data_IF_192525493515
#
_entry.id   IF_192525493515
#
_cell.length_a   1.000
_cell.length_b   1.000
_cell.length_c   1.000
_cell.angle_alpha   90.00
_cell.angle_beta   90.00
_cell.angle_gamma   90.00
#
_symmetry.space_group_name_H-M   'P 1'
#
loop_
_entity.id
_entity.type
_entity.pdbx_description
1 polymer ?
#
# COMPACT_ATOMS: atom_id res chain seq x y z
N UNK A 1 26.26 -6.81 30.50
CA UNK A 1 25.94 -6.14 31.44
C UNK A 1 24.41 -4.95 30.67
N UNK A 2 23.35 -5.30 30.92
CA UNK A 2 22.53 -4.08 30.39
C UNK A 2 22.41 -2.92 31.45
N UNK A 3 22.34 -1.63 31.13
CA UNK A 3 22.21 -0.51 31.77
C UNK A 3 20.99 -0.60 32.79
N UNK A 4 20.68 -0.58 34.04
CA UNK A 4 19.73 -0.48 34.86
C UNK A 4 18.46 0.29 33.80
N UNK A 5 17.45 0.29 33.90
CA UNK A 5 16.41 0.94 33.45
C UNK A 5 15.97 1.97 34.47
N UNK A 6 16.27 2.80 33.74
CA UNK A 6 15.43 4.46 34.82
C UNK A 6 14.40 4.07 35.11
N UNK A 7 14.00 4.19 36.64
CA UNK A 7 12.18 4.22 37.02
C UNK A 7 12.14 5.55 36.53
N UNK A 8 10.72 5.56 35.79
CA UNK A 8 9.80 7.04 35.07
C UNK A 8 9.58 7.42 36.45
N UNK A 9 9.10 8.52 36.88
CA UNK A 9 8.56 9.24 38.12
C UNK A 9 7.07 7.99 37.87
N UNK A 10 6.63 8.13 39.34
CA UNK A 10 4.96 7.75 39.09
C UNK A 10 3.89 8.14 38.75
N UNK A 11 3.89 9.78 38.68
CA UNK A 11 3.75 10.83 38.26
C UNK A 11 3.95 11.49 37.31
N UNK A 12 3.08 11.34 35.81
CA UNK A 12 3.51 11.70 34.82
C UNK A 12 2.31 12.88 34.27
N UNK A 13 2.52 14.52 34.02
CA UNK A 13 1.62 14.66 33.50
C UNK A 13 0.91 14.40 32.19
N UNK A 14 -0.06 14.65 31.75
CA UNK A 14 -0.79 14.33 30.44
C UNK A 14 -0.93 12.53 30.21
N UNK A 15 -0.31 11.58 31.32
CA UNK A 15 -0.52 10.28 30.67
C UNK A 15 -1.85 9.97 30.98
N UNK A 16 -2.70 10.21 31.96
CA UNK A 16 -4.27 10.01 31.74
C UNK A 16 -4.82 10.31 30.57
N UNK A 17 -4.45 10.90 29.97
CA UNK A 17 -4.92 11.43 28.20
C UNK A 17 -4.08 10.45 26.96
N UNK A 18 -2.84 9.61 27.63
CA UNK A 18 -2.17 9.42 26.71
C UNK A 18 -3.14 7.62 26.51
N UNK A 19 -3.09 7.15 25.35
CA UNK A 19 -2.90 6.02 24.43
C UNK A 19 -1.76 5.04 24.70
N UNK A 20 -1.45 4.10 25.17
CA UNK A 20 -0.60 3.22 25.47
C UNK A 20 -0.38 2.58 23.90
N UNK A 21 0.72 2.50 23.15
CA UNK A 21 0.62 1.80 21.68
C UNK A 21 0.56 0.50 21.76
N UNK A 22 -0.21 -0.51 21.13
CA UNK A 22 0.21 -1.65 20.97
C UNK A 22 1.13 -2.25 20.33
N UNK A 23 1.44 -3.47 19.87
CA UNK A 23 2.89 -4.08 19.20
C UNK A 23 2.57 -3.52 17.62
N UNK A 24 3.59 -3.09 17.33
CA UNK A 24 3.24 -2.88 15.56
C UNK A 24 4.63 -3.60 15.20
N UNK A 25 5.09 -4.09 15.54
CA UNK A 25 6.06 -5.39 14.99
C UNK A 25 6.43 -6.53 16.23
N UNK A 26 7.12 -7.65 15.52
CA UNK A 26 7.92 -8.86 16.29
C UNK A 26 9.10 -8.69 16.63
N UNK A 27 9.71 -8.95 18.03
CA UNK A 27 11.21 -9.06 18.08
C UNK A 27 12.10 -8.84 17.17
N UNK A 28 12.03 -9.62 15.76
CA UNK A 28 12.85 -9.66 14.97
C UNK A 28 12.76 -9.03 13.60
N UNK A 29 11.55 -7.68 14.03
CA UNK A 29 11.10 -6.52 13.39
C UNK A 29 9.99 -6.96 12.34
N UNK A 30 9.49 -8.07 12.42
CA UNK A 30 8.59 -8.68 11.31
C UNK A 30 6.90 -7.78 11.67
N UNK A 31 6.17 -7.48 10.78
CA UNK A 31 4.95 -6.63 10.77
C UNK A 31 3.76 -7.28 11.34
N UNK A 32 3.24 -6.87 12.73
CA UNK A 32 2.34 -7.70 13.23
C UNK A 32 1.20 -7.13 12.58
N UNK A 33 0.89 -6.68 11.58
CA UNK A 33 -0.19 -6.32 9.95
C UNK A 33 -0.34 -7.48 9.70
N UNK A 34 -2.06 -7.88 10.06
CA UNK A 34 -2.62 -9.12 9.57
C UNK A 34 -2.83 -8.48 8.12
N UNK A 35 -2.05 -9.35 6.96
CA UNK A 35 -2.53 -9.04 5.47
C UNK A 35 -3.52 -9.00 5.08
N UNK A 36 -4.22 -8.57 4.51
CA UNK A 36 -5.49 -9.10 3.48
C UNK A 36 -5.01 -10.27 2.55
N UNK A 37 -6.59 -11.65 2.57
CA UNK A 37 -6.48 -12.07 1.68
C UNK A 37 -6.10 -12.05 0.05
N UNK A 38 -5.31 -12.55 -0.33
CA UNK A 38 -4.95 -12.54 -1.92
C UNK A 38 -3.67 -11.13 -2.10
N UNK A 39 -3.59 -10.36 -1.05
CA UNK A 39 -2.81 -9.33 -1.34
C UNK A 39 -1.44 -9.97 -1.42
N UNK A 40 -0.39 -9.42 -2.45
CA UNK A 40 0.42 -9.99 -2.04
C UNK A 40 2.11 -8.81 -2.71
N UNK A 41 2.65 -8.94 -1.50
CA UNK A 41 3.95 -7.80 -1.57
C UNK A 41 5.06 -8.41 -2.41
N UNK A 42 6.20 -7.81 -2.99
CA UNK A 42 6.81 -8.11 -3.71
C UNK A 42 7.72 -6.92 -3.63
N UNK A 43 9.56 -6.73 -2.89
CA UNK A 43 10.40 -6.20 -2.68
C UNK A 43 11.83 -6.33 -3.83
N UNK A 44 11.40 -6.21 -5.02
CA UNK A 44 12.43 -6.58 -6.17
C UNK A 44 13.93 -6.33 -5.24
N UNK A 45 15.15 -6.58 -5.68
CA UNK A 45 16.28 -6.15 -5.16
C UNK A 45 16.19 -5.06 -6.33
N UNK A 46 17.34 -3.83 -5.74
CA UNK A 46 17.79 -2.89 -6.50
C UNK A 46 19.19 -2.59 -6.48
N UNK A 47 19.73 -2.91 -7.67
CA UNK A 47 21.64 -2.92 -8.10
C UNK A 47 21.81 -1.25 -8.51
N UNK A 48 22.78 -1.03 -7.30
CA UNK A 48 23.52 0.32 -7.65
C UNK A 48 24.62 0.15 -8.47
N UNK A 49 25.36 1.35 -8.99
CA UNK A 49 26.58 1.52 -9.89
C UNK A 49 27.08 3.03 -9.51
N UNK A 50 28.28 3.10 -9.69
CA UNK A 50 28.41 4.70 -10.18
C UNK A 50 27.24 5.25 -11.79
N UNK A 51 27.27 4.78 -12.33
CA UNK A 51 26.05 4.85 -13.60
C UNK A 51 24.69 5.49 -13.41
N UNK A 52 24.10 4.92 -11.83
CA UNK A 52 22.47 4.46 -11.70
C UNK A 52 22.53 3.50 -10.82
N UNK A 53 21.09 2.96 -10.96
CA UNK A 53 20.30 2.00 -10.56
C UNK A 53 19.42 1.33 -11.73
N UNK A 54 19.38 -0.27 -11.09
CA UNK A 54 18.36 -1.16 -12.29
C UNK A 54 17.68 -1.54 -11.18
N UNK A 55 16.39 -2.07 -10.89
CA UNK A 55 15.30 -2.65 -10.71
C UNK A 55 14.46 -3.00 -11.28
N UNK A 56 14.27 -4.72 -11.50
CA UNK A 56 13.53 -5.37 -12.01
C UNK A 56 11.90 -4.97 -11.60
N UNK A 57 11.12 -4.70 -12.46
CA UNK A 57 9.59 -4.35 -12.15
C UNK A 57 8.69 -5.92 -11.84
N UNK A 58 8.78 -6.61 -12.93
CA UNK A 58 8.14 -7.95 -13.19
C UNK A 58 8.81 -8.67 -14.37
N UNK A 59 8.84 -9.85 -13.57
CA UNK A 59 9.35 -11.18 -14.53
C UNK A 59 8.30 -12.62 -14.43
N UNK A 60 7.85 -12.72 -15.22
CA UNK A 60 7.26 -14.42 -14.52
C UNK A 60 7.24 -14.76 -14.42
N UNK A 61 9.04 -15.38 -14.26
CA UNK A 61 9.58 -16.49 -13.62
C UNK A 61 9.37 -16.27 -12.41
N UNK A 62 9.22 -15.39 -11.70
CA UNK A 62 8.77 -14.88 -10.04
C UNK A 62 7.71 -15.79 -9.54
N UNK A 63 6.74 -16.58 -10.73
CA UNK A 63 5.53 -16.50 -10.18
C UNK A 63 4.93 -16.18 -8.95
N UNK A 64 5.11 -14.42 -9.15
CA UNK A 64 4.70 -14.24 -8.05
C UNK A 64 2.98 -13.71 -8.19
N UNK A 65 2.30 -13.87 -9.31
CA UNK A 65 0.45 -14.01 -9.52
C UNK A 65 0.99 -15.04 -11.12
N UNK A 66 -0.50 -15.93 -10.90
CA UNK A 66 -1.45 -16.27 -12.14
C UNK A 66 -1.87 -15.32 -13.52
N UNK A 67 -1.87 -14.32 -13.25
CA UNK A 67 -2.51 -13.03 -13.95
C UNK A 67 -1.77 -13.01 -15.26
N UNK A 68 -2.15 -12.90 -16.25
CA UNK A 68 -1.79 -12.35 -17.10
C UNK A 68 -0.76 -11.24 -16.81
N UNK A 69 -0.23 -10.77 -18.30
CA UNK A 69 0.45 -9.51 -18.49
C UNK A 69 0.35 -9.00 -19.61
N UNK A 70 -1.09 -8.22 -20.09
CA UNK A 70 -1.75 -8.16 -20.83
C UNK A 70 -1.38 -6.46 -21.02
N UNK A 71 -1.55 -5.61 -19.47
CA UNK A 71 -1.61 -4.30 -19.93
C UNK A 71 -0.78 -3.79 -19.11
N UNK A 72 -0.47 -2.61 -19.55
CA UNK A 72 0.50 -1.65 -18.44
C UNK A 72 0.76 -0.11 -19.18
N UNK A 73 0.36 0.79 -17.73
CA UNK A 73 0.40 1.63 -17.90
C UNK A 73 1.43 2.83 -16.85
N UNK A 74 1.41 4.07 -17.06
CA UNK A 74 1.74 4.64 -15.92
C UNK A 74 0.98 6.01 -15.72
N UNK A 75 1.65 6.11 -14.23
CA UNK A 75 0.62 6.84 -13.31
C UNK A 75 1.77 7.50 -12.40
N UNK A 76 1.46 8.90 -12.34
CA UNK A 76 1.57 10.16 -11.29
C UNK A 76 0.62 10.42 -10.79
N UNK A 77 1.22 11.48 -9.77
CA UNK A 77 0.42 11.51 -8.67
C UNK A 77 0.97 13.05 -8.31
N UNK A 78 0.62 14.12 -8.26
CA UNK A 78 1.28 15.64 -7.44
C UNK A 78 1.39 15.35 -6.06
N UNK A 79 1.88 15.92 -5.21
CA UNK A 79 2.26 16.25 -4.12
C UNK A 79 0.58 16.35 -3.28
N UNK A 80 0.41 15.85 -1.91
CA UNK A 80 -1.14 16.01 -1.46
C UNK A 80 -1.71 15.38 -2.39
N UNK A 81 -2.31 14.83 -3.64
CA UNK A 81 -3.10 14.10 -4.52
C UNK A 81 -3.33 12.84 -3.95
N UNK A 82 -4.68 12.34 -4.29
CA UNK A 82 -5.37 10.87 -4.47
C UNK A 82 -6.16 10.71 -5.27
N UNK A 83 -5.03 9.00 -6.06
CA UNK A 83 -5.99 8.32 -7.05
C UNK A 83 -6.89 7.44 -6.02
N UNK A 84 -8.27 7.24 -5.96
CA UNK A 84 -9.17 6.67 -4.97
C UNK A 84 -10.30 7.21 -4.58
N UNK A 85 -11.18 6.65 -3.57
CA UNK A 85 -11.53 5.05 -3.74
C UNK A 85 -11.83 4.68 -5.30
N UNK A 86 -11.08 3.31 -5.17
CA UNK A 86 -11.10 2.52 -6.03
C UNK A 86 -11.18 1.61 -6.07
N UNK A 87 -12.53 -0.18 -6.73
CA UNK A 87 -12.11 -0.65 -6.57
C UNK A 87 -12.94 -1.54 -8.17
N UNK A 88 -12.41 -2.92 -8.59
CA UNK A 88 -12.45 -3.32 -9.32
C UNK A 88 -13.49 -4.86 -9.26
N UNK A 89 -13.87 -5.72 -10.17
CA UNK A 89 -14.99 -6.76 -9.64
C UNK A 89 -14.61 -7.88 -10.52
N UNK A 90 -13.55 -7.35 -11.26
CA UNK A 90 -12.86 -8.73 -12.37
C UNK A 90 -11.63 -8.57 -12.49
N UNK A 91 -10.78 -7.39 -12.54
CA UNK A 91 -9.17 -7.23 -12.80
C UNK A 91 -8.47 -7.33 -11.35
N UNK A 92 -8.05 -7.59 -11.55
CA UNK A 92 -6.56 -7.54 -10.27
C UNK A 92 -5.57 -6.36 -11.00
N UNK A 93 -5.31 -5.57 -9.82
CA UNK A 93 -4.45 -4.84 -9.88
C UNK A 93 -3.19 -5.04 -9.54
N UNK A 94 -1.64 -4.71 -10.15
CA UNK A 94 -0.66 -4.94 -9.64
C UNK A 94 0.31 -3.58 -9.94
N UNK A 95 0.14 -2.96 -8.64
CA UNK A 95 1.41 -1.65 -8.36
C UNK A 95 2.48 -1.76 -8.26
N UNK A 96 3.73 -1.35 -9.25
CA UNK A 96 4.95 -1.12 -8.92
C UNK A 96 5.20 0.28 -8.56
N UNK A 97 5.38 0.78 -7.16
CA UNK A 97 5.93 2.43 -6.66
C UNK A 97 7.48 2.64 -6.80
N UNK A 98 7.71 3.06 -7.33
CA UNK A 98 9.27 3.79 -7.66
C UNK A 98 9.98 5.06 -7.43
N UNK A 99 8.81 5.75 -7.49
CA UNK A 99 9.07 7.10 -7.45
C UNK A 99 8.55 8.17 -6.14
N UNK A 100 8.70 9.02 -5.78
CA UNK A 100 8.60 9.53 -4.56
C UNK A 100 7.93 8.61 -3.28
N UNK A 101 7.06 8.60 -2.49
CA UNK A 101 6.61 8.41 -1.32
C UNK A 101 4.90 8.33 -1.13
N UNK A 102 4.35 6.99 -1.76
CA UNK A 102 3.07 6.67 -1.15
C UNK A 102 3.04 5.99 -0.13
N UNK A 103 1.18 6.30 -0.41
CA UNK A 103 0.94 5.57 0.60
C UNK A 103 -0.19 5.03 -0.17
N UNK A 104 -0.28 3.16 -0.01
CA UNK A 104 -1.28 3.17 -0.84
C UNK A 104 -2.47 2.16 0.52
N UNK A 105 -3.50 2.40 0.79
CA UNK A 105 -4.41 2.26 1.84
C UNK A 105 -5.34 1.22 1.00
N UNK A 106 -5.46 -0.05 1.17
CA UNK A 106 -6.27 -1.18 0.94
C UNK A 106 -7.11 -1.32 2.11
N UNK A 107 -8.60 -1.55 1.81
CA UNK A 107 -9.65 -2.68 2.90
C UNK A 107 -10.64 -3.11 1.80
N UNK A 108 -10.52 -4.82 2.70
CA UNK A 108 -11.09 -5.72 2.31
C UNK A 108 -12.64 -5.84 2.46
N UNK A 109 -13.35 -5.59 1.28
CA UNK A 109 -14.92 -5.68 1.21
C UNK A 109 -15.69 -6.75 0.82
N UNK A 110 -14.69 -7.55 0.70
CA UNK A 110 -15.32 -9.46 -0.04
C UNK A 110 -15.93 -9.72 1.27
N UNK A 111 -17.36 -9.76 1.99
CA UNK A 111 -18.25 -10.58 2.50
C UNK A 111 -17.86 -11.99 2.78
N UNK A 112 -17.22 -12.70 2.08
CA UNK A 112 -16.60 -14.00 2.04
C UNK A 112 -15.08 -14.15 2.17
N UNK A 113 -14.70 -13.27 2.18
CA UNK A 113 -12.81 -13.45 2.96
C UNK A 113 -12.44 -13.70 4.37
N UNK A 114 -12.10 -14.52 4.29
CA UNK A 114 -11.15 -14.46 6.19
C UNK A 114 -10.59 -12.94 6.60
N UNK A 115 -10.48 -12.23 5.64
CA UNK A 115 -9.87 -10.59 5.75
C UNK A 115 -10.96 -10.02 5.15
N UNK A 116 -12.12 -9.84 5.48
CA UNK A 116 -13.06 -9.03 5.57
C UNK A 116 -13.05 -7.66 6.65
N UNK A 117 -13.34 -6.79 6.21
CA UNK A 117 -13.21 -5.68 7.04
C UNK A 117 -11.67 -4.83 7.23
N UNK A 118 -10.95 -5.76 7.24
CA UNK A 118 -9.61 -5.54 7.26
C UNK A 118 -8.99 -4.33 6.85
N UNK A 119 -8.12 -3.54 7.30
CA UNK A 119 -7.91 -2.38 6.68
C UNK A 119 -6.35 -2.30 6.37
N UNK A 120 -5.38 -2.66 5.18
CA UNK A 120 -3.75 -2.09 5.24
C UNK A 120 -3.39 -0.86 4.91
N UNK A 121 -2.14 -1.22 5.32
CA UNK A 121 -1.77 0.70 4.92
C UNK A 121 -0.41 0.72 4.97
N UNK A 122 0.29 1.17 3.60
CA UNK A 122 1.35 0.63 2.94
C UNK A 122 2.01 2.13 2.15
N UNK A 123 3.29 2.13 3.59
CA UNK A 123 4.42 3.18 2.98
C UNK A 123 5.18 2.63 2.02
N UNK A 124 5.44 3.20 0.29
CA UNK A 124 6.25 2.53 -0.74
C UNK A 124 6.57 3.43 -1.88
N UNK A 125 7.76 3.34 -2.22
CA UNK A 125 7.88 4.43 -2.80
C UNK A 125 9.59 4.07 -3.89
N UNK A 126 10.31 5.33 -4.15
CA UNK A 126 11.52 5.48 -4.17
C UNK A 126 12.75 4.96 -3.15
N UNK A 127 12.48 4.69 -2.14
CA UNK A 127 13.23 4.44 -1.02
C UNK A 127 13.00 2.85 -0.23
N UNK A 128 11.52 2.02 -0.78
CA UNK A 128 11.31 0.96 -0.70
C UNK A 128 9.92 0.36 -1.97
N UNK A 129 10.87 0.70 -3.67
CA UNK A 129 10.19 -0.03 -4.30
C UNK A 129 9.55 -1.49 -4.17
N UNK A 130 8.20 -1.67 -4.44
CA UNK A 130 7.77 -2.35 -4.28
C UNK A 130 6.57 -2.95 -5.14
N UNK A 131 6.76 -4.44 -5.61
CA UNK A 131 5.08 -4.59 -6.42
C UNK A 131 3.82 -5.24 -5.20
N UNK A 132 2.90 -4.76 -5.73
CA UNK A 132 1.26 -5.04 -4.71
C UNK A 132 0.54 -5.55 -5.82
N UNK A 133 0.41 -6.64 -5.09
CA UNK A 133 -0.97 -7.16 -6.36
C UNK A 133 -2.34 -6.88 -5.21
N UNK A 134 -3.28 -6.10 -5.93
CA UNK A 134 -4.69 -6.40 -5.06
C UNK A 134 -5.80 -6.43 -5.55
N UNK A 135 -6.24 -7.97 -5.25
CA UNK A 135 -7.06 -8.35 -5.71
C UNK A 135 -8.59 -8.02 -5.92
N UNK A 136 -9.51 -8.32 -6.93
CA UNK A 136 -10.90 -8.19 -7.57
C UNK A 136 -11.31 -7.91 -5.72
N UNK A 137 -12.50 -6.69 -5.75
CA UNK A 137 -13.18 -6.43 -4.21
C UNK A 137 -12.22 -6.15 -3.81
N UNK A 138 -11.08 -6.09 -3.32
CA UNK A 138 -9.93 -4.83 -2.35
C UNK A 138 -10.58 -3.74 -3.41
N UNK A 139 -10.99 -2.57 -2.04
CA UNK A 139 -11.08 -1.05 -2.20
C UNK A 139 -9.67 -0.46 -1.71
N UNK A 140 -9.45 0.24 -2.87
CA UNK A 140 -7.98 1.11 -2.77
C UNK A 140 -7.70 2.68 -3.39
N UNK A 141 -7.18 3.00 -2.28
CA UNK A 141 -6.20 4.64 -2.71
C UNK A 141 -5.16 4.74 -2.88
N UNK A 142 -4.60 4.89 -3.55
CA UNK A 142 -2.84 5.52 -3.38
C UNK A 142 -2.81 6.93 -3.61
N UNK A 143 -2.15 7.26 -2.87
CA UNK A 143 -1.54 8.73 -2.14
C UNK A 143 -0.08 9.30 -2.37
N UNK A 144 -0.17 10.37 -2.97
CA UNK A 144 1.63 10.95 -2.52
C UNK A 144 1.48 11.95 -0.96
N UNK A 145 2.26 10.93 -0.46
CA UNK A 145 2.52 11.79 1.26
C UNK A 145 4.21 12.37 0.91
N UNK A 146 5.07 12.46 -0.20
CA UNK A 146 5.99 13.14 -0.16
C UNK A 146 5.51 14.24 -0.78
N UNK A 147 6.68 15.28 -0.76
CA UNK A 147 6.80 16.64 -1.50
C UNK A 147 6.97 17.13 -2.67
N UNK A 148 7.59 15.80 -3.21
CA UNK A 148 7.61 15.81 -5.10
C UNK A 148 6.82 15.12 -5.61
N UNK A 149 6.37 14.94 -7.45
CA UNK A 149 5.40 13.81 -7.66
C UNK A 149 5.60 12.60 -7.26
N UNK A 150 5.23 11.67 -7.06
CA UNK A 150 5.16 10.46 -7.19
C UNK A 150 4.76 9.52 -8.24
N UNK A 151 5.51 8.19 -8.66
CA UNK A 151 4.96 7.32 -9.58
C UNK A 151 4.75 5.83 -9.49
N UNK A 152 4.17 5.43 -10.36
CA UNK A 152 3.99 3.84 -10.74
C UNK A 152 3.70 3.39 -11.86
N UNK A 153 3.66 2.02 -11.69
CA UNK A 153 3.37 1.41 -13.28
C UNK A 153 2.52 0.87 -12.34
N UNK A 154 1.06 0.84 -13.18
CA UNK A 154 0.29 -0.23 -13.42
C UNK A 154 0.10 -1.64 -14.30
N UNK A 155 0.38 -2.44 -14.13
CA UNK A 155 -0.11 -4.19 -14.93
C UNK A 155 -1.20 -4.70 -14.30
N UNK A 156 -2.96 -4.41 -14.37
CA UNK A 156 -3.70 -4.82 -14.34
C UNK A 156 -3.76 -6.36 -15.18
N UNK A 157 -4.43 -7.54 -14.59
CA UNK A 157 -4.98 -8.05 -15.38
C UNK A 157 -5.39 -8.48 -16.60
N UNK A 158 -6.06 -7.42 -16.80
CA UNK A 158 -7.07 -7.35 -18.10
C UNK A 158 -7.01 -5.81 -18.77
N UNK A 159 -6.92 -5.95 -19.90
CA UNK A 159 -7.09 -4.61 -20.74
C UNK A 159 -8.01 -3.70 -20.30
N UNK A 160 -8.15 -2.44 -20.38
CA UNK A 160 -8.89 -1.27 -20.26
C UNK A 160 -9.87 -1.71 -20.99
N UNK A 161 -11.28 -1.59 -20.92
CA UNK A 161 -12.63 -1.87 -21.28
C UNK A 161 -13.62 -0.36 -21.19
N UNK A 162 -13.24 0.60 -22.78
CA UNK A 162 -13.09 1.81 -23.06
C UNK A 162 -14.76 2.43 -22.77
N UNK A 163 -15.68 1.07 -23.27
CA UNK A 163 -17.17 0.99 -23.14
C UNK A 163 -17.87 0.53 -21.87
N UNK A 164 -16.94 -0.03 -20.63
CA UNK A 164 -17.85 -0.42 -19.52
C UNK A 164 -16.46 -0.52 -18.78
N UNK A 165 -15.76 0.41 -18.18
CA UNK A 165 -14.50 0.29 -17.58
C UNK A 165 -15.12 -0.53 -15.81
N UNK A 166 -14.39 -1.40 -16.11
CA UNK A 166 -14.52 -2.24 -14.59
C UNK A 166 -13.26 -1.72 -13.64
N UNK A 167 -14.57 -0.52 -13.08
CA UNK A 167 -13.74 0.63 -12.30
C UNK A 167 -15.01 1.54 -11.14
N UNK A 168 -15.36 0.81 -9.96
CA UNK A 168 -16.45 1.72 -9.56
C UNK A 168 -15.33 2.85 -8.21
N UNK A 169 -16.22 3.62 -7.76
CA UNK A 169 -15.21 4.37 -6.93
C UNK A 169 -16.28 5.26 -6.00
N UNK A 170 -15.60 5.35 -4.54
CA UNK A 170 -16.32 5.64 -3.69
C UNK A 170 -16.13 6.87 -3.02
N UNK A 171 -16.76 8.32 -2.73
CA UNK A 171 -15.54 9.29 -1.84
C UNK A 171 -14.44 9.13 -1.51
N UNK A 172 -13.97 10.11 -1.31
CA UNK A 172 -12.85 10.22 -0.30
C UNK A 172 -12.95 10.07 1.20
N UNK A 173 -14.26 10.79 1.86
CA UNK A 173 -15.01 11.09 2.89
C UNK A 173 -16.07 10.16 3.54
N UNK A 174 -16.30 9.32 2.64
CA UNK A 174 -17.23 8.07 2.88
C UNK A 174 -17.18 7.22 3.95
N UNK A 175 -18.85 6.36 4.39
CA UNK A 175 -18.91 5.86 6.24
C UNK A 175 -18.70 4.45 5.82
N UNK A 176 -18.19 3.86 4.22
CA UNK A 176 -18.40 2.27 4.41
C UNK A 176 -16.74 1.87 4.75
N UNK A 177 -15.48 2.80 4.34
CA UNK A 177 -14.35 2.73 4.28
C UNK A 177 -13.99 3.30 5.74
N UNK A 178 -13.26 2.32 6.95
CA UNK A 178 -13.10 3.09 8.43
C UNK A 178 -11.36 3.55 8.13
N UNK A 179 -11.25 4.42 7.08
CA UNK A 179 -9.73 5.40 6.63
C UNK A 179 -10.32 6.46 6.46
N UNK A 180 -9.26 7.67 7.05
CA UNK A 180 -9.87 9.30 6.24
C UNK A 180 -8.45 9.51 5.23
N UNK A 181 -8.97 9.85 4.24
CA UNK A 181 -7.33 10.48 3.33
C UNK A 181 -7.45 11.71 3.98
N UNK A 182 -6.55 12.10 4.41
CA UNK A 182 -6.36 13.50 5.06
C UNK A 182 -5.03 13.88 4.06
N UNK A 183 -5.15 15.03 3.30
CA UNK A 183 -4.04 15.78 2.73
C UNK A 183 -2.88 15.82 3.94
N UNK A 184 -1.68 15.50 3.89
CA UNK A 184 -0.31 16.24 4.59
C UNK A 184 -0.57 17.72 4.53
N UNK A 185 -0.36 17.69 6.13
CA UNK A 185 0.45 19.06 6.49
C UNK A 185 0.98 20.10 5.97
#
# INVERSE_FOLDING_TARGET
>A
MLPAVATVPAAVEGLEHARKDAPSVTAEGESLQQPIEGVLIRRPPTHADERGTICEVYDLRWGFTDDPLVYVYHVTIRPGQVKGWVLHREQNDRLFAYEGTLRIVLYDARTDSESFGRLNVLHIGGHDRALVSIPAGVWHAVQNVGHDEAAFINLPSEPYRHDDPDKYRLPHDNDVIPYRLTKPR
#
